data_IF_682482232250
#
_entry.id   IF_682482232250
#
_cell.length_a   1.000
_cell.length_b   1.000
_cell.length_c   1.000
_cell.angle_alpha   90.00
_cell.angle_beta   90.00
_cell.angle_gamma   90.00
#
_symmetry.space_group_name_H-M   'P 1'
#
loop_
_entity.id
_entity.type
_entity.pdbx_description
1 polymer ?
#
# COMPACT_ATOMS: atom_id res chain seq x y z
N UNK A 1 -5.04 -52.54 9.58
CA UNK A 1 -5.16 -51.47 10.21
C UNK A 1 -3.88 -49.98 10.09
N UNK A 2 -4.42 -49.29 9.61
CA UNK A 2 -3.50 -47.65 9.43
C UNK A 2 -3.62 -47.31 11.02
N UNK A 3 -2.27 -47.45 11.74
CA UNK A 3 -2.18 -47.06 12.89
C UNK A 3 -2.21 -45.57 13.01
N UNK A 4 -3.33 -45.06 13.81
CA UNK A 4 -3.55 -43.14 13.88
C UNK A 4 -2.32 -42.48 14.50
N UNK A 5 -1.94 -43.01 14.87
CA UNK A 5 -0.24 -42.57 15.35
C UNK A 5 0.72 -42.21 13.66
N UNK A 6 0.30 -42.69 12.67
CA UNK A 6 0.86 -42.27 11.29
C UNK A 6 -0.07 -41.05 10.80
N UNK A 7 -1.46 -40.94 10.75
CA UNK A 7 -2.19 -39.68 10.67
C UNK A 7 -1.94 -38.81 11.36
N UNK A 8 -1.82 -39.30 12.63
CA UNK A 8 -1.84 -37.71 13.15
C UNK A 8 0.02 -37.18 13.13
N UNK A 9 0.96 -37.82 12.90
CA UNK A 9 2.16 -37.85 12.45
C UNK A 9 2.70 -36.76 11.55
N UNK A 10 1.60 -37.32 10.27
CA UNK A 10 1.89 -36.70 9.05
C UNK A 10 1.09 -35.45 8.82
N UNK A 11 -0.19 -34.88 9.82
CA UNK A 11 -0.50 -33.60 10.00
C UNK A 11 0.15 -32.81 10.75
N UNK A 12 1.17 -33.39 11.60
CA UNK A 12 1.80 -32.75 12.64
C UNK A 12 2.97 -32.00 11.65
N UNK A 13 3.60 -32.95 10.68
CA UNK A 13 4.99 -32.87 9.55
C UNK A 13 3.90 -31.63 8.48
N UNK A 14 2.87 -31.37 8.10
CA UNK A 14 2.29 -30.74 7.20
C UNK A 14 2.38 -29.71 7.69
N UNK A 15 2.03 -29.43 9.29
CA UNK A 15 1.40 -27.71 9.72
C UNK A 15 2.86 -27.90 10.05
N UNK A 16 3.92 -28.42 10.39
CA UNK A 16 5.42 -27.61 10.90
C UNK A 16 6.56 -27.04 9.98
N UNK A 17 5.47 -27.32 8.08
CA UNK A 17 6.69 -26.90 7.21
C UNK A 17 6.39 -25.18 6.89
N UNK A 18 5.15 -24.97 7.32
CA UNK A 18 5.06 -23.60 6.83
C UNK A 18 5.21 -22.26 7.97
N UNK A 19 6.00 -22.47 9.15
CA UNK A 19 6.68 -21.87 10.13
C UNK A 19 8.07 -21.68 9.65
N UNK A 20 8.75 -20.84 8.87
CA UNK A 20 9.75 -20.35 9.47
C UNK A 20 10.01 -18.78 10.39
N UNK A 21 9.99 -19.16 11.71
CA UNK A 21 10.27 -18.06 12.29
C UNK A 21 11.35 -17.93 11.82
N UNK A 22 12.06 -16.17 10.95
CA UNK A 22 12.99 -15.28 10.88
C UNK A 22 13.93 -15.26 12.18
N UNK A 23 14.51 -16.27 12.88
CA UNK A 23 15.59 -15.79 14.10
C UNK A 23 16.25 -15.13 13.01
N UNK A 24 16.53 -14.28 13.49
CA UNK A 24 17.70 -13.90 12.93
C UNK A 24 18.86 -13.72 13.55
N UNK A 25 19.94 -14.59 13.10
CA UNK A 25 20.86 -15.11 13.60
C UNK A 25 21.74 -13.64 13.17
N UNK A 26 22.86 -13.58 14.18
CA UNK A 26 24.08 -12.73 13.64
C UNK A 26 23.55 -11.09 13.53
N UNK A 27 23.79 -10.31 14.93
CA UNK A 27 23.78 -8.78 14.38
C UNK A 27 24.53 -8.16 13.63
N UNK A 28 25.88 -9.22 13.74
CA UNK A 28 27.25 -8.51 13.04
C UNK A 28 27.29 -8.46 11.52
N UNK A 29 26.51 -10.07 10.76
CA UNK A 29 26.91 -9.88 9.26
C UNK A 29 25.54 -9.18 8.69
N UNK A 30 24.46 -8.65 9.20
CA UNK A 30 23.92 -7.73 8.51
C UNK A 30 24.26 -6.46 7.75
N UNK A 31 25.68 -5.96 8.47
CA UNK A 31 25.96 -4.88 7.39
C UNK A 31 26.81 -4.98 5.98
N UNK A 32 27.49 -6.69 6.48
CA UNK A 32 27.93 -7.06 5.20
C UNK A 32 27.36 -8.20 4.16
N UNK A 33 26.33 -8.86 4.29
CA UNK A 33 25.42 -9.51 3.70
C UNK A 33 24.92 -8.87 3.31
N UNK A 34 24.22 -7.55 3.17
CA UNK A 34 23.43 -6.76 2.68
C UNK A 34 23.94 -5.96 1.11
N UNK A 35 25.44 -5.82 1.54
CA UNK A 35 26.25 -5.41 0.25
C UNK A 35 26.58 -6.39 -0.88
N UNK A 36 26.03 -7.43 -0.85
CA UNK A 36 26.12 -8.67 -1.93
C UNK A 36 25.45 -9.17 -2.38
N UNK A 37 24.17 -9.13 -1.68
CA UNK A 37 22.28 -9.58 -2.08
C UNK A 37 21.67 -8.45 -2.71
N UNK A 38 22.34 -7.19 -3.09
CA UNK A 38 22.17 -5.85 -4.39
C UNK A 38 20.55 -5.18 -3.50
N UNK A 39 20.58 -5.42 -1.80
CA UNK A 39 19.71 -4.97 -0.93
C UNK A 39 20.38 -3.66 -0.44
N UNK A 40 19.43 -2.82 -0.24
CA UNK A 40 20.07 -1.39 0.72
C UNK A 40 19.41 -1.48 2.16
N UNK A 41 20.72 -1.88 2.81
CA UNK A 41 20.04 -1.08 4.48
C UNK A 41 19.44 0.05 4.57
N UNK A 42 18.28 0.33 4.90
CA UNK A 42 17.64 1.64 5.03
C UNK A 42 17.40 1.89 6.83
N UNK A 43 18.44 3.12 7.08
CA UNK A 43 18.08 3.48 8.40
C UNK A 43 17.37 4.34 8.76
N UNK A 44 16.93 4.27 9.87
CA UNK A 44 16.03 5.62 10.23
C UNK A 44 15.89 5.72 11.47
N UNK A 45 15.05 6.67 12.36
CA UNK A 45 15.31 6.79 13.61
C UNK A 45 13.65 7.11 13.79
N UNK A 46 13.15 6.11 15.44
CA UNK A 46 11.62 6.84 15.58
C UNK A 46 12.17 7.47 16.89
N UNK A 47 11.34 8.45 16.93
CA UNK A 47 10.76 9.21 18.28
C UNK A 47 9.06 9.66 18.11
N UNK A 48 9.25 9.38 19.59
CA UNK A 48 7.83 9.65 19.77
C UNK A 48 7.68 10.81 21.56
N UNK A 49 7.23 11.32 20.76
CA UNK A 49 6.39 12.19 22.08
C UNK A 49 4.91 12.63 22.83
N UNK A 50 5.12 12.45 23.56
CA UNK A 50 3.40 12.64 24.41
C UNK A 50 2.70 13.88 23.92
N UNK A 51 1.31 13.79 24.07
CA UNK A 51 0.85 14.42 23.26
C UNK A 51 0.51 15.77 24.64
N UNK A 52 0.60 16.95 24.13
CA UNK A 52 0.33 17.88 25.43
C UNK A 52 1.57 18.54 26.64
N UNK A 53 3.18 17.41 26.13
CA UNK A 53 4.19 17.75 26.96
C UNK A 53 5.06 18.47 25.63
N UNK A 54 5.58 19.55 26.77
CA UNK A 54 6.69 20.11 26.06
C UNK A 54 8.32 18.84 25.64
N UNK A 55 8.53 19.04 24.56
CA UNK A 55 9.49 18.43 24.16
C UNK A 55 10.75 18.32 25.08
N UNK A 56 10.98 19.71 26.52
CA UNK A 56 12.05 19.82 26.84
C UNK A 56 11.87 19.13 28.17
N UNK A 57 10.84 18.75 28.69
CA UNK A 57 10.76 17.59 29.65
C UNK A 57 11.13 16.41 29.59
N UNK A 58 12.21 15.81 30.08
CA UNK A 58 12.58 14.56 29.59
C UNK A 58 11.45 13.29 28.66
N UNK A 59 11.93 13.16 27.70
CA UNK A 59 10.48 12.55 27.01
C UNK A 59 10.60 10.87 27.65
N UNK A 60 9.27 10.73 28.16
CA UNK A 60 8.65 9.16 28.53
C UNK A 60 9.32 8.11 26.90
N UNK A 61 10.22 7.88 27.36
CA UNK A 61 10.87 6.90 26.06
C UNK A 61 10.03 5.48 25.74
N UNK A 62 9.28 5.54 25.53
CA UNK A 62 8.26 4.44 24.52
C UNK A 62 9.31 3.54 24.02
N UNK A 63 10.04 2.50 24.22
CA UNK A 63 10.83 1.80 23.76
C UNK A 63 9.80 1.14 22.26
N UNK A 64 10.68 1.16 21.65
CA UNK A 64 10.14 1.16 19.81
C UNK A 64 9.80 -0.69 19.70
N UNK A 65 10.10 -1.59 20.75
CA UNK A 65 10.01 -2.70 20.42
C UNK A 65 8.21 -2.87 21.02
N UNK A 66 7.32 -1.70 21.14
CA UNK A 66 5.97 -1.49 21.60
C UNK A 66 5.57 -1.48 19.80
N UNK A 67 6.26 -0.37 19.30
CA UNK A 67 5.11 -0.36 17.68
C UNK A 67 5.75 -1.75 16.84
N UNK A 68 4.48 -1.71 16.05
CA UNK A 68 4.38 -2.66 15.15
C UNK A 68 4.44 -1.75 13.84
N UNK A 69 5.25 -2.66 13.09
CA UNK A 69 5.77 -1.97 11.51
C UNK A 69 5.00 -2.62 10.12
N UNK A 70 4.76 -2.10 9.58
CA UNK A 70 4.03 -2.68 8.74
C UNK A 70 4.76 -1.77 6.71
N UNK A 71 4.69 -2.77 6.09
CA UNK A 71 5.53 -1.88 5.09
C UNK A 71 4.95 -2.53 3.33
N UNK A 72 4.44 -2.10 2.86
CA UNK A 72 4.01 -2.96 1.53
C UNK A 72 4.97 -1.87 0.27
N UNK A 73 5.20 -2.90 -0.55
CA UNK A 73 6.46 -2.58 -1.46
C UNK A 73 5.42 -1.81 -2.96
N UNK A 74 5.25 -0.46 -2.96
CA UNK A 74 4.07 0.08 -3.65
C UNK A 74 3.79 -0.01 -5.53
N UNK A 75 5.65 -0.42 -5.92
CA UNK A 75 6.04 -0.75 -7.59
C UNK A 75 5.61 -2.05 -7.78
N UNK A 76 5.61 -3.37 -6.57
CA UNK A 76 5.11 -4.23 -7.16
C UNK A 76 3.78 -4.34 -6.68
N UNK A 77 3.35 -3.47 -6.32
CA UNK A 77 1.96 -3.69 -6.03
C UNK A 77 1.62 -4.97 -4.63
N UNK A 78 2.07 -4.83 -3.61
CA UNK A 78 2.30 -5.47 -2.48
C UNK A 78 1.23 -4.41 -1.71
N UNK A 79 0.65 -5.72 -0.80
CA UNK A 79 -0.14 -5.62 0.21
C UNK A 79 0.53 -5.13 1.51
N UNK A 80 0.23 -5.00 2.51
CA UNK A 80 0.68 -4.27 3.70
C UNK A 80 1.24 -5.45 4.07
N UNK A 81 2.28 -5.55 4.64
CA UNK A 81 3.29 -6.67 5.19
C UNK A 81 3.49 -6.31 6.72
N UNK A 82 3.62 -6.82 8.00
CA UNK A 82 4.33 -6.87 8.94
C UNK A 82 5.58 -6.70 8.57
N UNK A 83 6.53 -6.23 9.27
CA UNK A 83 7.76 -6.38 8.69
C UNK A 83 8.46 -5.73 10.68
N UNK A 84 9.85 -6.99 10.98
CA UNK A 84 10.86 -7.30 11.62
C UNK A 84 11.47 -5.90 11.35
N UNK A 85 11.51 -4.90 12.38
CA UNK A 85 12.42 -3.43 12.40
C UNK A 85 13.66 -4.17 13.31
N UNK A 86 15.01 -3.73 12.65
CA UNK A 86 16.59 -4.44 13.76
C UNK A 86 16.88 -2.99 14.33
N UNK A 87 17.26 -3.06 15.18
CA UNK A 87 18.39 -2.02 15.62
C UNK A 87 19.67 -2.40 15.67
N UNK A 88 20.66 -1.34 15.49
CA UNK A 88 22.69 -1.86 15.20
C UNK A 88 23.08 -2.06 16.75
N UNK A 89 22.33 -1.79 17.83
CA UNK A 89 22.70 -2.02 19.34
C UNK A 89 21.53 -1.97 20.37
N UNK A 90 21.85 -2.41 21.37
CA UNK A 90 20.77 -2.46 22.42
C UNK A 90 20.98 -0.50 23.08
N UNK A 91 22.25 0.46 22.67
CA UNK A 91 22.30 1.34 23.28
C UNK A 91 21.86 2.33 22.24
N UNK A 92 22.00 2.23 21.14
CA UNK A 92 21.38 2.39 19.76
C UNK A 92 19.76 2.63 19.92
N UNK A 93 19.27 1.33 19.81
CA UNK A 93 17.94 0.91 20.26
C UNK A 93 17.39 1.55 21.33
N UNK A 94 18.15 2.04 22.61
CA UNK A 94 17.36 2.75 23.39
C UNK A 94 17.21 4.47 22.80
N UNK A 95 18.00 4.85 21.90
CA UNK A 95 17.79 6.14 21.11
C UNK A 95 17.26 5.68 19.99
N UNK A 96 16.38 5.18 19.67
CA UNK A 96 15.20 4.81 18.56
C UNK A 96 15.86 4.45 17.35
N UNK A 97 17.45 4.27 17.03
CA UNK A 97 17.63 3.75 15.66
C UNK A 97 17.29 2.67 15.48
N UNK A 98 16.88 2.57 14.22
CA UNK A 98 16.93 1.14 12.93
C UNK A 98 17.00 1.45 11.77
N UNK A 99 16.97 0.14 11.28
CA UNK A 99 16.92 -0.17 10.12
C UNK A 99 16.54 -1.35 9.82
N UNK A 100 16.18 -1.90 8.21
CA UNK A 100 15.67 -2.76 7.59
C UNK A 100 16.74 -3.20 6.82
N UNK A 101 16.11 -3.94 5.96
CA UNK A 101 17.14 -4.29 4.57
C UNK A 101 15.41 -4.60 3.64
N UNK A 102 15.86 -3.86 2.19
CA UNK A 102 15.19 -3.41 1.51
C UNK A 102 15.59 -3.73 0.25
N UNK A 103 14.87 -4.34 -0.99
CA UNK A 103 15.22 -4.53 -2.21
C UNK A 103 15.01 -2.74 -3.02
N UNK A 104 15.48 -2.53 -4.15
CA UNK A 104 15.16 -0.80 -4.43
C UNK A 104 13.82 -0.82 -4.69
N UNK A 105 13.62 0.39 -4.65
CA UNK A 105 12.10 0.86 -5.25
C UNK A 105 11.20 1.64 -3.93
N UNK A 106 10.15 1.36 -3.99
CA UNK A 106 9.21 2.69 -3.33
C UNK A 106 7.99 2.20 -2.29
N UNK A 107 8.31 2.21 -1.15
CA UNK A 107 7.54 1.30 0.14
C UNK A 107 6.35 2.52 0.59
N UNK A 108 5.77 2.00 1.14
CA UNK A 108 4.62 2.85 2.19
C UNK A 108 5.08 2.06 3.52
N UNK A 109 5.40 2.67 4.49
CA UNK A 109 5.90 2.01 5.92
C UNK A 109 4.72 2.99 7.00
N UNK A 110 3.98 2.17 7.26
CA UNK A 110 2.67 1.97 8.45
C UNK A 110 3.70 1.73 9.89
N UNK A 111 3.01 2.79 11.12
CA UNK A 111 3.90 2.64 12.02
C UNK A 111 2.60 2.70 13.12
N UNK A 112 2.58 1.30 13.67
CA UNK A 112 1.12 1.08 14.60
C UNK A 112 1.69 0.89 15.76
N UNK A 113 0.89 1.89 17.09
CA UNK A 113 1.33 1.98 17.91
C UNK A 113 0.95 0.38 18.70
N UNK A 114 1.04 0.01 19.97
CA UNK A 114 1.03 -1.27 20.91
C UNK A 114 -1.03 -1.54 20.98
N UNK A 115 -1.34 -0.62 21.22
CA UNK A 115 -2.96 -0.30 21.91
C UNK A 115 -3.41 0.02 20.64
N UNK A 116 -2.87 0.28 19.29
CA UNK A 116 -3.46 0.08 17.99
C UNK A 116 -4.07 -1.30 17.22
N UNK A 117 -2.77 -2.69 18.00
CA UNK A 117 -2.87 -3.54 17.23
C UNK A 117 -4.58 -4.66 17.81
N UNK A 118 -4.75 -4.44 18.72
CA UNK A 118 -6.02 -4.92 19.84
C UNK A 118 -7.41 -3.89 19.22
N UNK A 119 -7.32 -3.12 18.68
CA UNK A 119 -8.22 -2.26 18.36
C UNK A 119 -8.40 -2.04 16.42
N UNK A 120 -7.82 -2.75 15.66
CA UNK A 120 -7.83 -2.89 14.88
C UNK A 120 -9.30 -4.00 14.04
N UNK A 121 -9.21 -4.84 15.42
CA UNK A 121 -10.46 -6.17 15.35
C UNK A 121 -11.73 -5.39 15.09
N UNK A 122 -12.20 -4.31 15.80
CA UNK A 122 -13.79 -3.75 16.02
C UNK A 122 -13.93 -3.05 14.73
N UNK A 123 -13.44 -2.10 14.07
CA UNK A 123 -14.15 -0.93 13.49
C UNK A 123 -14.14 -1.59 12.19
N UNK A 124 -15.53 -1.81 11.25
CA UNK A 124 -15.93 -2.19 10.34
C UNK A 124 -16.12 -0.98 9.38
N UNK A 125 -15.71 0.29 9.68
CA UNK A 125 -15.75 1.24 8.97
C UNK A 125 -15.16 2.87 9.08
N UNK A 126 -13.98 2.89 9.86
CA UNK A 126 -13.17 3.85 9.98
C UNK A 126 -11.49 3.46 10.17
N UNK A 127 -11.44 3.86 9.12
CA UNK A 127 -9.58 4.27 8.86
C UNK A 127 -8.94 4.52 9.88
N UNK A 128 -8.40 3.69 11.03
CA UNK A 128 -7.42 4.77 11.82
C UNK A 128 -6.28 4.86 11.61
N UNK A 129 -6.34 6.58 11.04
CA UNK A 129 -5.51 7.21 10.79
C UNK A 129 -3.71 6.74 11.28
N UNK A 130 -3.23 5.91 10.87
CA UNK A 130 -2.15 4.85 11.28
C UNK A 130 -1.16 6.01 10.49
N UNK A 131 0.16 6.51 11.36
CA UNK A 131 0.73 7.99 10.50
C UNK A 131 1.85 6.72 10.13
N UNK A 132 1.75 7.44 8.14
CA UNK A 132 2.52 6.52 7.35
C UNK A 132 3.27 7.09 6.80
N UNK A 133 3.97 6.97 6.00
CA UNK A 133 5.64 7.22 4.90
C UNK A 133 5.76 6.34 3.93
N UNK A 134 5.98 7.31 2.61
CA UNK A 134 6.64 7.17 1.46
C UNK A 134 7.69 6.96 2.03
N UNK A 135 8.83 5.73 1.23
CA UNK A 135 10.48 5.30 1.25
C UNK A 135 10.36 5.51 0.12
N UNK A 136 11.48 5.89 -0.77
CA UNK A 136 12.22 5.58 -1.94
C UNK A 136 13.89 5.53 -2.12
N UNK A 137 13.95 3.75 -2.35
CA UNK A 137 14.74 3.22 -2.18
C UNK A 137 16.11 3.07 -3.38
N UNK A 138 16.54 3.43 -3.77
CA UNK A 138 17.49 4.13 -5.25
C UNK A 138 18.27 2.61 -5.43
N UNK A 139 18.04 2.22 -6.84
CA UNK A 139 19.26 1.48 -7.44
C UNK A 139 20.41 1.66 -7.23
N UNK A 140 21.06 0.31 -6.56
CA UNK A 140 22.81 0.23 -6.70
C UNK A 140 23.14 1.19 -5.21
N UNK A 141 22.12 1.08 -4.28
CA UNK A 141 22.14 2.21 -2.67
C UNK A 141 22.65 1.20 -1.95
N UNK A 142 23.71 1.19 -1.43
CA UNK A 142 24.01 -0.03 0.12
C UNK A 142 23.47 0.39 1.40
N UNK A 143 23.70 2.06 1.65
CA UNK A 143 22.92 2.38 2.57
C UNK A 143 22.23 3.68 2.29
N UNK A 144 20.87 3.52 3.02
CA UNK A 144 19.89 5.12 2.90
C UNK A 144 19.62 5.67 4.10
N UNK A 145 19.56 6.95 4.27
CA UNK A 145 19.21 6.92 6.01
C UNK A 145 17.96 8.26 5.27
N UNK A 146 16.43 7.53 5.81
CA UNK A 146 15.20 7.74 5.48
C UNK A 146 14.48 9.02 6.45
N UNK A 147 15.69 9.46 7.31
CA UNK A 147 15.23 10.57 8.40
C UNK A 147 14.78 10.45 9.66
N UNK A 148 14.43 11.30 10.35
CA UNK A 148 14.36 10.79 12.19
C UNK A 148 12.45 11.08 12.09
N UNK A 149 11.82 9.97 12.16
CA UNK A 149 10.35 10.05 12.18
C UNK A 149 10.28 10.34 13.36
N UNK A 150 9.09 11.63 13.47
CA UNK A 150 8.89 12.22 14.65
C UNK A 150 7.38 12.02 15.27
N UNK A 151 6.86 11.24 16.04
CA UNK A 151 5.50 11.03 16.12
C UNK A 151 5.20 11.50 17.40
N UNK A 152 3.67 12.59 17.57
CA UNK A 152 3.28 13.03 18.55
C UNK A 152 1.45 11.27 19.08
N UNK A 153 2.09 11.30 20.19
CA UNK A 153 0.90 10.46 20.92
C UNK A 153 0.10 10.14 21.80
N UNK A 154 -0.87 10.23 22.26
CA UNK A 154 -1.27 10.19 23.55
C UNK A 154 -1.34 8.99 24.29
N UNK A 155 -0.86 8.92 25.73
CA UNK A 155 -0.70 7.75 26.53
C UNK A 155 -2.12 7.52 27.20
N UNK A 156 -2.06 6.03 27.02
CA UNK A 156 -3.02 5.79 28.28
C UNK A 156 -2.57 4.84 29.19
N UNK A 157 -3.49 4.66 30.05
CA UNK A 157 -3.04 3.81 31.24
C UNK A 157 -3.22 2.40 30.97
N UNK A 158 -2.11 0.87 30.23
CA UNK A 158 -2.76 -0.17 30.57
C UNK A 158 -3.61 -0.75 31.61
N UNK A 159 -3.49 -2.11 31.37
CA UNK A 159 -4.16 -2.99 32.74
C UNK A 159 -3.53 -3.06 33.61
N UNK A 160 -1.98 -3.03 33.64
CA UNK A 160 -0.73 -3.05 34.71
C UNK A 160 -0.51 -1.57 34.95
N UNK A 161 -1.27 -0.39 34.57
CA UNK A 161 -0.70 0.78 35.07
C UNK A 161 0.44 1.46 34.11
N UNK A 162 0.94 0.57 33.21
CA UNK A 162 1.97 1.25 32.65
C UNK A 162 1.50 2.18 31.37
N UNK A 163 1.84 3.65 30.95
CA UNK A 163 1.50 3.62 30.30
C UNK A 163 1.74 3.30 28.50
N UNK A 164 0.86 2.91 27.58
CA UNK A 164 1.48 3.35 26.32
C UNK A 164 0.62 3.90 25.58
N UNK A 165 1.25 4.06 24.17
CA UNK A 165 1.01 4.84 23.22
C UNK A 165 -0.04 4.35 22.43
N UNK A 166 -1.79 5.02 22.91
CA UNK A 166 -2.86 4.48 21.85
C UNK A 166 -3.49 5.01 20.37
N UNK A 167 -3.08 6.75 20.56
CA UNK A 167 -3.17 7.36 18.95
C UNK A 167 -2.23 8.22 18.84
N UNK A 168 -1.81 8.20 17.93
CA UNK A 168 -0.81 9.17 17.29
C UNK A 168 -1.43 10.25 16.11
N UNK A 169 -0.78 11.51 16.32
CA UNK A 169 -1.28 12.34 15.38
C UNK A 169 -1.19 11.83 13.87
N UNK A 170 -1.70 11.99 12.75
CA UNK A 170 -1.78 11.83 11.45
C UNK A 170 -0.70 11.66 10.25
N UNK A 171 -0.16 13.17 11.59
CA UNK A 171 1.40 13.48 10.40
C UNK A 171 2.11 13.29 11.34
N UNK A 172 3.40 12.58 10.43
CA UNK A 172 5.01 11.92 10.70
C UNK A 172 5.43 13.60 10.70
N UNK A 173 6.24 14.17 11.48
CA UNK A 173 7.69 14.81 11.08
C UNK A 173 8.68 14.31 10.91
N UNK A 174 9.55 14.22 9.32
CA UNK A 174 10.74 13.96 9.46
C UNK A 174 11.42 14.50 9.24
N UNK A 175 12.62 14.36 10.36
CA UNK A 175 13.84 15.78 10.58
C UNK A 175 15.21 15.10 9.43
N UNK A 176 15.83 15.77 9.21
CA UNK A 176 16.82 15.70 8.95
C UNK A 176 18.21 15.21 9.63
N UNK A 177 18.73 13.99 10.25
CA UNK A 177 19.92 13.97 10.90
C UNK A 177 20.82 13.52 10.64
N UNK A 178 21.13 13.42 9.38
CA UNK A 178 22.40 12.64 8.85
C UNK A 178 23.37 12.74 9.16
N UNK A 179 24.00 13.67 9.78
CA UNK A 179 25.29 13.78 10.57
C UNK A 179 25.44 13.05 11.93
N UNK A 180 24.19 12.66 12.37
CA UNK A 180 24.25 11.67 13.68
C UNK A 180 23.66 10.39 12.83
N UNK A 181 23.04 9.85 11.77
CA UNK A 181 23.32 9.04 11.06
C UNK A 181 24.28 8.13 10.58
N UNK A 182 25.53 9.11 9.69
CA UNK A 182 26.54 9.04 9.55
C UNK A 182 27.18 7.87 10.34
N UNK A 183 27.52 8.74 11.85
CA UNK A 183 27.79 8.07 13.05
C UNK A 183 27.43 7.27 13.00
N UNK A 184 26.06 6.95 13.33
CA UNK A 184 25.51 5.23 13.64
C UNK A 184 25.85 4.42 12.46
N UNK A 185 26.06 4.83 11.64
CA UNK A 185 26.52 4.05 9.72
C UNK A 185 27.82 3.37 10.03
N UNK A 186 28.75 4.50 10.68
CA UNK A 186 29.76 4.24 10.26
C UNK A 186 30.53 3.63 11.70
N UNK A 187 29.92 3.31 12.75
CA UNK A 187 29.48 2.75 13.67
C UNK A 187 29.53 1.03 13.72
N UNK A 188 28.15 1.28 12.81
CA UNK A 188 27.72 -0.24 12.12
C UNK A 188 28.86 -1.26 11.34
N UNK A 189 28.72 -0.31 10.30
CA UNK A 189 29.97 -0.82 9.02
C UNK A 189 31.18 -0.53 9.60
N UNK A 190 32.06 -0.02 10.44
CA UNK A 190 33.29 -0.42 11.13
C UNK A 190 34.16 0.06 10.10
N UNK A 191 34.31 1.10 9.05
CA UNK A 191 34.67 1.43 8.28
C UNK A 191 33.90 2.75 7.38
N UNK A 192 34.06 4.10 7.39
CA UNK A 192 33.39 5.00 6.29
C UNK A 192 33.07 3.56 5.06
N UNK A 193 31.75 4.18 4.97
CA UNK A 193 30.76 3.91 3.93
C UNK A 193 29.95 4.57 2.88
N UNK A 194 30.07 4.72 1.51
CA UNK A 194 28.64 5.57 1.03
C UNK A 194 27.19 5.56 1.32
N UNK A 195 26.51 6.31 1.67
CA UNK A 195 25.31 6.34 2.17
C UNK A 195 24.64 7.78 1.12
N UNK A 196 23.03 7.25 0.87
CA UNK A 196 22.13 8.26 0.38
C UNK A 196 21.38 8.81 1.75
N UNK A 197 21.16 10.19 1.53
CA UNK A 197 20.23 10.92 2.17
C UNK A 197 19.30 10.84 1.72
N UNK A 198 17.85 10.18 1.64
CA UNK A 198 16.21 9.98 0.88
C UNK A 198 15.46 9.95 1.68
N UNK A 199 15.10 11.13 2.40
CA UNK A 199 14.45 11.77 3.95
C UNK A 199 12.55 11.09 2.89
N UNK A 200 11.98 9.80 4.09
CA UNK A 200 10.74 9.82 4.01
C UNK A 200 10.03 11.33 3.88
N UNK A 201 8.88 10.47 2.90
CA UNK A 201 7.84 11.70 2.74
C UNK A 201 6.46 11.35 3.19
N UNK A 202 6.01 12.13 4.21
CA UNK A 202 4.64 11.75 4.52
C UNK A 202 3.83 11.58 4.27
N UNK A 203 3.07 10.32 4.05
CA UNK A 203 1.71 10.29 3.04
C UNK A 203 0.41 11.11 3.15
N UNK A 204 -0.42 11.34 2.16
CA UNK A 204 -1.58 12.75 2.48
C UNK A 204 -0.87 13.86 2.66
N UNK A 205 0.59 14.12 2.50
CA UNK A 205 0.77 15.64 2.34
C UNK A 205 0.12 16.42 1.21
N UNK A 206 -0.65 17.12 2.01
CA UNK A 206 -1.82 18.21 0.93
C UNK A 206 -0.49 18.86 0.32
N UNK A 207 -0.28 18.89 -1.28
CA UNK A 207 0.71 19.83 -1.64
C UNK A 207 0.31 20.92 -1.66
N UNK A 208 0.65 21.88 -0.81
CA UNK A 208 0.74 23.16 -0.95
C UNK A 208 1.87 23.97 -1.45
N UNK A 209 2.37 22.89 -2.43
CA UNK A 209 3.70 23.33 -3.08
C UNK A 209 2.93 24.12 -3.84
N UNK A 210 3.35 25.42 -3.81
CA UNK A 210 2.84 26.97 -4.80
C UNK A 210 3.68 26.51 -6.25
N UNK A 211 4.78 25.95 -6.21
CA UNK A 211 5.56 25.34 -7.69
C UNK A 211 4.40 24.81 -8.47
N UNK A 212 4.29 23.88 -7.77
CA UNK A 212 3.06 22.85 -8.59
C UNK A 212 2.13 23.52 -9.66
N UNK A 213 1.51 24.94 -9.18
CA UNK A 213 0.55 25.40 -9.63
C UNK A 213 1.34 26.11 -10.83
N UNK A 214 2.67 26.49 -10.53
CA UNK A 214 3.09 27.27 -11.69
C UNK A 214 3.91 26.93 -12.80
N UNK A 215 4.23 25.43 -12.96
CA UNK A 215 4.99 25.27 -14.25
C UNK A 215 3.89 24.45 -14.98
N UNK A 216 4.70 24.47 -16.50
CA UNK A 216 3.77 23.50 -17.05
C UNK A 216 4.44 22.43 -17.09
N UNK A 217 3.30 21.02 -16.68
CA UNK A 217 3.64 19.74 -16.55
C UNK A 217 4.33 19.14 -18.00
N UNK A 218 4.82 18.28 -17.80
CA UNK A 218 5.37 17.61 -19.03
C UNK A 218 4.98 16.04 -18.46
N UNK A 219 3.90 15.82 -19.26
CA UNK A 219 3.17 14.46 -19.07
C UNK A 219 3.86 13.75 -19.76
N UNK A 220 4.18 12.74 -18.84
CA UNK A 220 4.56 11.52 -19.42
C UNK A 220 3.91 9.87 -19.29
N UNK A 221 3.04 9.85 -19.97
CA UNK A 221 2.85 7.91 -19.75
C UNK A 221 4.09 6.82 -19.03
N UNK A 222 3.02 6.70 -18.43
CA UNK A 222 3.74 4.92 -17.79
C UNK A 222 3.70 4.10 -19.06
N UNK A 223 4.76 4.04 -19.20
CA UNK A 223 4.62 2.57 -20.15
C UNK A 223 4.32 1.06 -19.73
N UNK A 224 4.19 0.85 -18.62
CA UNK A 224 3.88 0.05 -17.86
C UNK A 224 2.68 -1.41 -18.52
N UNK A 225 2.41 -2.27 -18.53
CA UNK A 225 1.53 -2.77 -19.10
C UNK A 225 0.64 -2.74 -18.21
N UNK A 226 -0.82 -2.58 -18.71
CA UNK A 226 -2.01 -2.36 -17.39
C UNK A 226 -2.19 -4.31 -16.79
N UNK A 227 -2.11 -4.05 -15.76
CA UNK A 227 -2.40 -5.68 -15.16
C UNK A 227 -3.57 -5.93 -14.88
N UNK A 228 -3.93 -7.04 -15.79
CA UNK A 228 -5.46 -7.52 -15.86
C UNK A 228 -4.78 -8.60 -14.88
N UNK A 229 -6.25 -8.13 -13.77
CA UNK A 229 -5.93 -9.41 -12.85
C UNK A 229 -7.74 -10.05 -13.03
N UNK A 230 -7.61 -11.35 -13.07
CA UNK A 230 -8.50 -12.67 -13.45
C UNK A 230 -9.20 -12.70 -11.86
N UNK A 231 -10.45 -13.05 -11.85
CA UNK A 231 -11.37 -13.88 -11.07
C UNK A 231 -10.63 -15.12 -10.27
N UNK A 232 -10.67 -14.88 -9.10
CA UNK A 232 -9.41 -16.39 -8.64
C UNK A 232 -10.39 -17.30 -8.42
N UNK A 233 -11.25 -18.28 -9.60
CA UNK A 233 -11.89 -19.21 -9.99
C UNK A 233 -12.03 -20.35 -8.87
N UNK A 234 -10.81 -20.75 -8.50
CA UNK A 234 -10.80 -22.19 -7.58
C UNK A 234 -10.56 -21.22 -6.43
N UNK A 235 -10.44 -20.35 -5.77
CA UNK A 235 -10.36 -19.88 -4.87
C UNK A 235 -12.18 -19.64 -4.19
N UNK A 236 -12.89 -19.32 -5.44
CA UNK A 236 -14.40 -18.76 -5.35
C UNK A 236 -15.21 -19.99 -5.10
N UNK A 237 -14.47 -21.20 -5.80
CA UNK A 237 -15.42 -22.56 -5.77
C UNK A 237 -14.78 -23.66 -4.43
N UNK A 238 -13.59 -23.05 -3.94
CA UNK A 238 -13.48 -23.94 -2.69
C UNK A 238 -14.07 -22.86 -1.63
N UNK A 239 -14.34 -21.63 -1.56
CA UNK A 239 -15.38 -21.21 -0.72
C UNK A 239 -17.05 -21.50 -0.47
N UNK A 240 -17.27 -21.70 -2.30
CA UNK A 240 -18.47 -22.13 -2.59
C UNK A 240 -18.64 -23.85 -1.52
N UNK A 241 -17.84 -24.30 -1.27
CA UNK A 241 -17.39 -25.86 -1.03
C UNK A 241 -17.30 -25.81 0.79
N UNK A 242 -17.44 -24.18 1.21
CA UNK A 242 -16.82 -24.05 2.98
C UNK A 242 -15.82 -24.17 3.14
N UNK A 243 -14.82 -24.17 2.47
CA UNK A 243 -13.34 -24.57 2.69
C UNK A 243 -12.93 -23.11 2.53
N UNK A 244 -12.53 -22.34 3.29
CA UNK A 244 -11.98 -21.01 4.11
C UNK A 244 -11.21 -21.01 5.23
N UNK A 245 -10.06 -20.15 5.39
CA UNK A 245 -9.16 -19.96 6.14
C UNK A 245 -10.00 -20.40 7.42
N UNK A 246 -11.12 -19.66 7.70
CA UNK A 246 -11.78 -19.39 8.89
C UNK A 246 -12.24 -20.64 9.19
N UNK A 247 -12.75 -21.21 8.41
CA UNK A 247 -13.11 -22.72 8.14
C UNK A 247 -12.61 -23.62 9.29
N UNK A 248 -11.20 -23.42 8.64
CA UNK A 248 -9.70 -24.27 8.99
C UNK A 248 -9.82 -23.89 10.64
N UNK A 249 -9.65 -22.60 10.75
CA UNK A 249 -9.79 -22.32 12.04
C UNK A 249 -10.79 -22.39 13.01
N UNK A 250 -11.83 -22.20 12.98
CA UNK A 250 -12.96 -22.63 13.65
C UNK A 250 -13.08 -24.11 13.67
N UNK A 251 -12.63 -25.10 13.03
CA UNK A 251 -13.00 -26.75 13.04
C UNK A 251 -11.75 -26.59 14.38
N UNK A 252 -10.48 -26.41 14.25
CA UNK A 252 -9.56 -26.34 14.98
C UNK A 252 -9.39 -25.82 16.39
N UNK A 253 -10.87 -24.73 16.56
CA UNK A 253 -11.05 -24.22 18.07
C UNK A 253 -12.75 -24.41 18.58
N UNK A 254 -13.19 -25.27 17.63
CA UNK A 254 -14.56 -26.03 18.55
C UNK A 254 -14.94 -27.01 19.09
N UNK A 255 -15.73 -26.43 19.92
CA UNK A 255 -15.85 -27.63 21.35
C UNK A 255 -15.99 -29.13 20.66
N UNK A 256 -15.15 -29.79 20.62
CA UNK A 256 -15.19 -31.13 20.36
C UNK A 256 -14.29 -31.76 19.21
N UNK A 257 -13.61 -32.77 19.53
CA UNK A 257 -12.31 -33.12 18.04
C UNK A 257 -13.15 -33.71 17.11
N UNK A 258 -14.58 -33.96 17.16
CA UNK A 258 -15.38 -34.77 16.22
C UNK A 258 -15.53 -33.58 15.35
N UNK A 259 -15.85 -32.48 15.11
CA UNK A 259 -15.66 -31.40 14.13
C UNK A 259 -14.88 -31.03 13.61
N UNK A 260 -13.41 -31.22 14.46
CA UNK A 260 -12.48 -31.22 13.68
C UNK A 260 -11.90 -32.63 12.46
N UNK A 261 -12.06 -33.68 13.20
CA UNK A 261 -12.38 -35.00 12.09
C UNK A 261 -13.16 -34.95 11.08
N UNK A 262 -14.31 -34.61 11.25
CA UNK A 262 -15.57 -34.71 10.55
C UNK A 262 -14.89 -33.77 9.53
N UNK A 263 -14.53 -32.58 9.42
CA UNK A 263 -13.87 -31.64 8.71
C UNK A 263 -11.99 -32.17 8.11
N UNK A 264 -11.69 -32.59 8.61
CA UNK A 264 -10.60 -32.99 8.06
C UNK A 264 -10.72 -34.38 6.90
N UNK A 265 -11.68 -35.16 7.06
CA UNK A 265 -12.27 -36.07 6.41
C UNK A 265 -12.93 -35.22 5.30
N UNK A 266 -13.56 -34.17 5.56
CA UNK A 266 -14.59 -33.75 3.99
C UNK A 266 -13.43 -32.67 3.51
N UNK A 267 -12.04 -32.14 4.19
CA UNK A 267 -11.12 -31.34 3.23
C UNK A 267 -10.86 -32.21 1.84
N UNK A 268 -10.47 -33.29 1.70
CA UNK A 268 -9.95 -34.27 0.38
C UNK A 268 -11.13 -34.02 -0.53
N UNK A 269 -12.42 -33.92 -0.33
CA UNK A 269 -13.33 -34.50 -1.23
C UNK A 269 -13.87 -32.77 -1.28
N UNK A 270 -13.73 -31.81 -0.72
CA UNK A 270 -13.95 -30.08 -0.76
C UNK A 270 -12.76 -29.69 -1.92
N UNK A 271 -11.99 -30.00 -1.60
CA UNK A 271 -10.69 -29.25 -2.54
C UNK A 271 -10.82 -29.94 -3.45
N UNK A 272 -11.42 -31.27 -3.85
CA UNK A 272 -11.17 -31.79 -5.28
C UNK A 272 -12.83 -30.86 -5.88
N UNK A 273 -13.70 -31.14 -5.24
CA UNK A 273 -14.79 -30.34 -5.63
C UNK A 273 -14.86 -29.03 -5.77
N UNK A 274 -14.13 -28.43 -5.18
CA UNK A 274 -13.82 -27.00 -5.29
C UNK A 274 -12.37 -26.78 -6.71
N UNK A 275 -11.64 -27.68 -7.08
CA UNK A 275 -11.21 -27.44 -7.82
C UNK A 275 -11.72 -27.51 -9.09
N UNK A 276 -12.88 -28.75 -9.16
CA UNK A 276 -13.28 -29.43 -10.66
C UNK A 276 -14.18 -27.92 -10.76
N UNK A 277 -14.92 -27.26 -9.70
CA UNK A 277 -16.18 -26.51 -10.33
C UNK A 277 -15.45 -25.11 -10.41
N UNK A 278 -13.98 -25.00 -10.19
CA UNK A 278 -13.23 -23.62 -10.42
C UNK A 278 -13.17 -23.44 -11.54
N UNK A 279 -12.05 -25.16 -12.27
CA UNK A 279 -11.91 -25.02 -13.42
C UNK A 279 -13.11 -25.19 -14.58
N UNK A 280 -14.21 -25.82 -14.21
CA UNK A 280 -15.62 -25.41 -14.82
C UNK A 280 -16.42 -24.10 -15.29
N UNK A 281 -16.25 -23.15 -13.86
CA UNK A 281 -16.56 -21.91 -13.67
C UNK A 281 -15.23 -20.83 -14.86
N UNK A 282 -13.93 -21.09 -14.68
CA UNK A 282 -13.16 -20.90 -15.06
C UNK A 282 -13.39 -20.91 -16.61
N UNK A 283 -13.82 -22.44 -17.21
CA UNK A 283 -13.75 -22.40 -18.83
C UNK A 283 -15.17 -21.76 -19.41
N UNK A 284 -16.30 -21.91 -18.40
CA UNK A 284 -17.33 -21.25 -19.01
C UNK A 284 -17.30 -19.52 -19.22
N UNK A 285 -16.73 -18.72 -18.34
CA UNK A 285 -16.12 -17.66 -18.52
C UNK A 285 -15.14 -17.33 -19.49
N UNK A 286 -13.95 -18.34 -19.74
CA UNK A 286 -12.81 -17.73 -19.72
C UNK A 286 -12.52 -17.07 -21.25
N UNK A 287 -13.71 -17.01 -22.35
CA UNK A 287 -13.48 -16.50 -23.73
C UNK A 287 -14.00 -14.92 -23.36
N UNK A 288 -15.15 -15.17 -22.53
CA UNK A 288 -15.58 -14.12 -21.87
C UNK A 288 -14.44 -12.89 -21.53
N UNK A 289 -13.95 -13.32 -20.34
CA UNK A 289 -12.89 -12.63 -19.47
C UNK A 289 -11.58 -12.16 -20.69
N UNK A 290 -11.24 -13.00 -21.59
CA UNK A 290 -10.53 -13.33 -22.64
C UNK A 290 -10.53 -11.99 -23.55
N UNK A 291 -12.07 -11.67 -23.83
CA UNK A 291 -12.41 -10.48 -24.73
C UNK A 291 -12.71 -9.22 -24.11
N UNK A 292 -12.34 -9.15 -22.73
CA UNK A 292 -12.45 -7.90 -22.49
C UNK A 292 -10.79 -7.67 -22.01
N UNK A 293 -10.11 -8.72 -21.73
CA UNK A 293 -8.49 -8.71 -21.64
C UNK A 293 -8.11 -7.72 -22.63
N UNK A 294 -8.12 -8.40 -23.96
CA UNK A 294 -7.97 -8.00 -25.30
C UNK A 294 -8.74 -6.61 -25.33
N UNK A 295 -10.15 -6.46 -25.34
CA UNK A 295 -10.31 -5.10 -25.84
C UNK A 295 -9.86 -4.01 -24.62
N UNK A 296 -9.70 -4.05 -23.43
CA UNK A 296 -8.57 -3.57 -22.47
C UNK A 296 -7.60 -3.37 -23.14
N UNK A 297 -6.69 -4.25 -23.51
CA UNK A 297 -5.40 -4.22 -24.14
C UNK A 297 -5.24 -3.35 -25.37
N UNK A 298 -6.81 -3.51 -26.35
CA UNK A 298 -6.43 -2.96 -27.88
C UNK A 298 -7.12 -1.15 -28.07
N UNK A 299 -8.44 -1.25 -26.59
CA UNK A 299 -8.72 0.21 -26.61
C UNK A 299 -7.52 1.72 -26.09
N UNK A 300 -6.55 1.28 -26.08
CA UNK A 300 -5.41 2.08 -25.41
C UNK A 300 -6.08 2.66 -24.37
N UNK A 301 -6.34 1.88 -23.31
CA UNK A 301 -6.91 2.82 -22.37
C UNK A 301 -6.03 3.80 -21.42
N UNK A 302 -4.58 3.23 -21.46
CA UNK A 302 -3.97 3.93 -21.26
C UNK A 302 -3.36 5.46 -21.99
N UNK A 303 -3.61 5.58 -23.07
CA UNK A 303 -3.57 7.01 -24.51
C UNK A 303 -5.14 7.50 -23.80
N UNK A 304 -5.87 6.43 -23.59
CA UNK A 304 -7.17 7.54 -23.52
C UNK A 304 -7.30 8.27 -22.02
N UNK A 305 -6.43 7.39 -21.38
CA UNK A 305 -6.37 8.41 -19.91
C UNK A 305 -5.68 9.52 -19.68
N UNK A 306 -4.28 9.41 -20.22
CA UNK A 306 -3.34 10.59 -20.50
C UNK A 306 -3.87 11.35 -21.72
N UNK A 307 -4.78 11.23 -22.41
CA UNK A 307 -5.66 12.26 -23.48
C UNK A 307 -5.91 13.50 -22.49
N UNK A 308 -7.10 12.52 -21.74
CA UNK A 308 -8.07 13.56 -20.48
C UNK A 308 -7.44 13.81 -19.62
N UNK A 309 -6.02 13.28 -19.04
CA UNK A 309 -4.99 13.88 -18.46
C UNK A 309 -4.68 15.32 -19.01
N UNK A 310 -3.89 15.26 -19.93
CA UNK A 310 -3.38 16.15 -20.70
C UNK A 310 -4.25 17.14 -20.68
N UNK A 311 -5.39 17.20 -21.40
CA UNK A 311 -6.19 18.06 -22.37
C UNK A 311 -7.05 19.06 -20.49
N UNK A 312 -6.93 18.23 -19.20
CA UNK A 312 -7.60 18.45 -18.24
C UNK A 312 -6.48 19.94 -17.75
N UNK A 313 -5.54 19.11 -17.49
CA UNK A 313 -3.95 20.19 -17.21
C UNK A 313 -3.58 21.34 -18.30
N UNK A 314 -4.06 21.41 -19.76
CA UNK A 314 -4.08 22.41 -20.69
C UNK A 314 -5.15 23.45 -20.51
N UNK A 315 -5.79 22.79 -20.29
CA UNK A 315 -7.24 23.97 -19.72
C UNK A 315 -7.26 24.51 -18.43
N UNK A 316 -6.81 23.93 -17.57
CA UNK A 316 -6.41 24.59 -16.44
C UNK A 316 -5.10 25.25 -16.37
N UNK A 317 -4.07 24.84 -16.63
CA UNK A 317 -2.79 25.74 -16.59
C UNK A 317 -3.11 26.93 -17.80
N UNK A 318 -3.28 26.61 -18.68
CA UNK A 318 -3.55 27.95 -19.64
C UNK A 318 -4.70 28.75 -18.86
N UNK A 319 -5.74 28.93 -18.18
CA UNK A 319 -6.57 29.24 -17.01
C UNK A 319 -5.43 30.33 -16.14
N UNK A 320 -4.63 29.99 -16.17
CA UNK A 320 -3.96 29.88 -14.74
C UNK A 320 -3.00 30.99 -15.00
N UNK A 321 -2.19 30.71 -16.19
CA UNK A 321 -1.12 31.53 -17.57
C UNK A 321 -1.78 32.92 -17.50
N UNK A 322 -3.13 33.59 -17.91
CA UNK A 322 -3.57 34.60 -18.56
C UNK A 322 -3.63 35.14 -17.59
N UNK A 323 -3.75 35.09 -16.08
CA UNK A 323 -3.74 35.69 -14.41
C UNK A 323 -2.59 36.57 -14.19
N UNK A 324 -1.64 35.71 -14.90
CA UNK A 324 0.16 35.92 -14.47
C UNK A 324 1.33 36.41 -15.09
N UNK A 325 0.63 37.12 -15.99
CA UNK A 325 1.22 38.24 -16.93
C UNK A 325 1.45 39.73 -16.03
N UNK A 326 0.78 39.43 -14.98
CA UNK A 326 0.46 40.65 -14.10
C UNK A 326 1.75 40.83 -13.08
N UNK A 327 1.98 39.65 -12.55
CA UNK A 327 2.98 38.65 -11.25
C UNK A 327 3.99 38.68 -11.81
N UNK A 328 5.08 38.11 -12.67
CA UNK A 328 6.00 37.13 -13.12
C UNK A 328 7.11 38.48 -13.60
N UNK A 329 7.73 39.32 -12.53
CA UNK A 329 8.83 39.98 -12.68
C UNK A 329 9.97 39.95 -11.80
N UNK A 330 9.72 38.75 -10.84
CA UNK A 330 10.97 39.41 -9.90
C UNK A 330 11.57 37.85 -9.21
N UNK A 331 12.35 36.98 -9.92
CA UNK A 331 12.98 36.06 -9.45
C UNK A 331 13.64 34.96 -10.31
N UNK A 332 15.16 35.15 -10.31
CA UNK A 332 16.42 35.16 -11.05
C UNK A 332 16.40 33.59 -11.29
N UNK A 333 15.94 33.01 -10.45
CA UNK A 333 15.86 31.29 -10.43
C UNK A 333 15.33 30.49 -11.35
N UNK A 334 15.93 29.33 -11.77
CA UNK A 334 15.34 28.68 -12.79
C UNK A 334 13.79 28.48 -12.86
N UNK A 335 13.14 28.02 -13.24
CA UNK A 335 11.72 27.78 -12.89
C UNK A 335 12.21 26.14 -12.80
N UNK A 336 11.96 25.44 -11.32
CA UNK A 336 11.62 23.77 -11.25
C UNK A 336 10.43 23.31 -12.51
N UNK A 337 11.26 22.35 -12.82
CA UNK A 337 10.72 21.53 -13.88
C UNK A 337 9.91 20.34 -13.45
N UNK A 338 8.47 20.06 -13.56
CA UNK A 338 7.73 18.43 -12.47
C UNK A 338 7.59 17.91 -13.93
N UNK A 339 7.88 16.50 -13.94
CA UNK A 339 7.58 15.52 -14.53
C UNK A 339 6.09 14.96 -13.91
N UNK A 340 5.00 14.95 -14.82
CA UNK A 340 3.71 13.93 -14.32
C UNK A 340 3.66 12.63 -15.08
N UNK A 341 4.00 11.70 -14.01
CA UNK A 341 3.94 9.91 -14.48
C UNK A 341 2.22 9.98 -14.29
N UNK A 342 1.80 9.31 -15.47
CA UNK A 342 0.68 8.73 -15.21
C UNK A 342 0.34 7.72 -15.80
N UNK A 343 -0.69 6.60 -15.02
CA UNK A 343 -1.13 5.61 -15.77
C UNK A 343 -2.28 4.61 -15.35
N UNK A 344 -2.83 4.28 -16.12
CA UNK A 344 -3.66 2.83 -15.56
C UNK A 344 -2.71 1.74 -15.10
N UNK A 345 -2.91 1.66 -13.96
CA UNK A 345 -1.58 0.25 -12.92
C UNK A 345 -2.26 -0.86 -13.17
N UNK A 346 -3.95 -1.10 -12.56
CA UNK A 346 -4.46 -1.95 -12.53
C UNK A 346 -6.19 -2.12 -13.31
N UNK A 347 -6.55 -3.24 -14.13
CA UNK A 347 -7.86 -3.29 -14.13
C UNK A 347 -7.90 -4.59 -13.82
N UNK A 348 -9.16 -4.87 -13.12
CA UNK A 348 -10.12 -6.14 -12.78
C UNK A 348 -11.62 -6.34 -12.15
N UNK A 349 -11.73 -7.64 -12.57
CA UNK A 349 -13.33 -7.55 -11.90
C UNK A 349 -13.27 -8.53 -10.63
N UNK A 350 -13.81 -7.52 -9.66
CA UNK A 350 -13.85 -8.45 -8.32
C UNK A 350 -15.16 -8.62 -8.14
N UNK A 351 -15.20 -9.57 -7.47
CA UNK A 351 -16.12 -10.35 -7.06
C UNK A 351 -17.06 -9.81 -5.66
N UNK A 352 -18.55 -9.06 -5.82
CA UNK A 352 -18.69 -8.70 -4.36
C UNK A 352 -19.30 -9.66 -3.27
N UNK A 353 -19.76 -9.28 -2.34
CA UNK A 353 -20.46 -10.25 -1.04
C UNK A 353 -20.99 -11.16 -2.00
N UNK A 354 -22.11 -10.54 -2.84
CA UNK A 354 -23.23 -11.15 -3.33
C UNK A 354 -22.55 -11.95 -4.22
N UNK A 355 -23.08 -13.54 -4.27
CA UNK A 355 -22.29 -14.28 -4.98
C UNK A 355 -22.39 -14.31 -6.45
N UNK A 356 -21.99 -14.39 -7.32
CA UNK A 356 -21.84 -14.26 -8.57
C UNK A 356 -21.64 -13.53 -9.43
N UNK A 357 -21.87 -12.17 -8.51
CA UNK A 357 -21.83 -10.66 -8.67
C UNK A 357 -20.50 -10.03 -8.66
N UNK A 358 -20.19 -9.22 -9.72
CA UNK A 358 -18.91 -8.58 -9.46
C UNK A 358 -18.74 -7.45 -9.95
N UNK A 359 -18.00 -6.09 -9.36
CA UNK A 359 -17.93 -4.75 -9.95
C UNK A 359 -16.63 -4.78 -10.57
N UNK A 360 -16.80 -3.63 -11.55
CA UNK A 360 -15.02 -3.22 -12.22
C UNK A 360 -14.35 -2.47 -11.24
N UNK A 361 -13.02 -2.90 -11.04
CA UNK A 361 -12.21 -2.43 -10.26
C UNK A 361 -10.62 -1.84 -11.04
N UNK A 362 -10.82 -0.64 -10.61
CA UNK A 362 -10.08 0.35 -11.52
C UNK A 362 -8.84 1.04 -10.89
N UNK A 363 -7.34 0.72 -11.20
CA UNK A 363 -6.48 1.79 -10.03
C UNK A 363 -5.45 2.35 -11.27
N UNK A 364 -5.87 3.86 -10.35
CA UNK A 364 -5.11 4.71 -11.65
C UNK A 364 -4.10 5.52 -10.58
N UNK A 365 -2.75 6.15 -11.60
CA UNK A 365 -2.02 6.01 -10.42
C UNK A 365 -1.45 7.74 -11.37
N UNK A 366 -0.93 8.25 -9.78
CA UNK A 366 -0.43 10.28 -10.63
C UNK A 366 0.60 10.46 -9.78
N UNK A 367 2.10 10.63 -10.20
CA UNK A 367 3.32 10.62 -9.78
C UNK A 367 3.84 12.18 -10.35
N UNK A 368 4.25 13.05 -9.33
CA UNK A 368 5.21 14.12 -9.95
C UNK A 368 6.26 14.13 -9.05
N UNK A 369 7.12 14.70 -10.25
CA UNK A 369 8.58 14.14 -9.62
C UNK A 369 9.33 15.55 -9.94
N UNK A 370 9.83 16.40 -9.62
CA UNK A 370 10.95 17.70 -9.69
C UNK A 370 11.90 16.90 -10.77
N UNK A 371 12.44 17.27 -11.72
CA UNK A 371 13.20 17.23 -12.38
C UNK A 371 14.63 17.68 -12.33
N UNK A 372 15.35 16.82 -10.97
CA UNK A 372 16.72 17.23 -11.07
C UNK A 372 17.70 16.41 -11.64
N UNK A 373 18.73 17.01 -11.72
CA UNK A 373 19.71 16.17 -12.80
C UNK A 373 20.18 14.86 -12.12
N UNK A 374 19.89 13.93 -10.77
CA UNK A 374 20.69 12.73 -10.65
C UNK A 374 19.38 12.01 -10.76
N UNK A 375 18.29 11.99 -10.16
CA UNK A 375 17.06 11.22 -10.31
C UNK A 375 15.61 11.57 -9.81
N UNK A 376 15.39 13.18 -9.75
CA UNK A 376 14.26 13.84 -9.49
C UNK A 376 13.54 13.15 -8.36
N UNK A 377 13.45 14.30 -7.60
CA UNK A 377 13.07 14.11 -6.20
C UNK A 377 11.50 14.09 -6.39
N UNK A 378 10.67 12.88 -5.93
CA UNK A 378 8.93 12.63 -6.10
C UNK A 378 8.47 13.52 -4.96
N UNK A 379 7.45 14.30 -5.71
CA UNK A 379 6.74 15.83 -4.70
C UNK A 379 5.69 15.02 -4.77
N UNK A 380 4.72 14.15 -5.28
CA UNK A 380 3.80 14.13 -5.26
C UNK A 380 3.52 12.05 -5.89
N UNK A 381 3.07 11.30 -4.79
CA UNK A 381 2.45 10.02 -5.23
C UNK A 381 0.61 9.40 -4.39
N UNK A 382 -0.05 9.48 -5.85
CA UNK A 382 -1.35 9.65 -5.67
C UNK A 382 -2.12 8.07 -6.23
N UNK A 383 -2.45 7.30 -5.79
CA UNK A 383 -3.38 6.71 -5.89
C UNK A 383 -5.14 6.55 -5.62
N UNK A 384 -5.66 7.03 -6.99
CA UNK A 384 -7.40 6.37 -6.91
C UNK A 384 -7.42 5.07 -7.09
N UNK A 385 -8.43 4.83 -6.48
CA UNK A 385 -9.11 3.13 -6.64
C UNK A 385 -10.84 3.46 -6.60
N UNK A 386 -11.51 3.22 -8.25
CA UNK A 386 -12.85 2.46 -7.88
C UNK A 386 -12.90 1.26 -7.72
N UNK A 387 -14.16 1.08 -6.95
CA UNK A 387 -14.50 -0.47 -6.67
C UNK A 387 -15.27 -0.65 -5.97
N UNK A 388 -16.34 -1.19 -5.59
CA UNK A 388 -17.30 -1.55 -4.70
C UNK A 388 -16.35 -1.83 -3.66
N UNK A 389 -17.08 -1.25 -2.17
CA UNK A 389 -16.57 -1.32 -0.93
C UNK A 389 -17.13 -2.81 -0.41
N UNK A 390 -18.03 -3.28 -0.96
CA UNK A 390 -18.36 -4.55 -0.87
C UNK A 390 -17.89 -5.76 -1.32
N UNK A 391 -16.81 -5.51 -2.18
CA UNK A 391 -16.13 -6.35 -2.93
C UNK A 391 -15.04 -6.85 -2.10
N UNK A 392 -15.20 -8.51 -2.31
CA UNK A 392 -14.34 -9.10 -1.65
C UNK A 392 -13.13 -8.84 -1.29
N UNK A 393 -12.78 -9.14 0.10
CA UNK A 393 -11.26 -8.77 -0.23
C UNK A 393 -10.14 -9.57 -0.85
N UNK A 394 -9.00 -9.10 -1.70
CA UNK A 394 -8.21 -9.78 -1.69
C UNK A 394 -7.23 -10.90 -0.80
N UNK A 395 -7.32 -12.03 -0.35
CA UNK A 395 -6.93 -12.71 0.55
C UNK A 395 -5.50 -13.03 0.24
N UNK A 396 -4.29 -13.03 1.18
CA UNK A 396 -2.96 -12.89 1.00
C UNK A 396 -2.24 -12.09 0.39
N UNK A 397 -2.47 -11.09 1.87
CA UNK A 397 -1.05 -10.30 2.24
C UNK A 397 -0.44 -11.16 3.36
N UNK A 398 0.76 -12.01 2.94
CA UNK A 398 1.28 -12.73 3.64
C UNK A 398 1.12 -12.10 5.31
N UNK A 399 1.00 -12.99 6.32
CA UNK A 399 1.33 -12.38 7.38
C UNK A 399 0.53 -11.02 7.82
N UNK A 400 -1.54 -11.55 8.01
CA UNK A 400 -2.08 -10.74 8.63
C UNK A 400 -1.20 -10.28 9.87
N UNK A 401 -1.34 -9.06 10.45
CA UNK A 401 -0.42 -8.59 12.00
C UNK A 401 -1.55 -9.18 12.72
N UNK A 402 -1.26 -9.55 13.59
CA UNK A 402 -1.50 -11.01 14.63
C UNK A 402 -3.48 -10.51 15.17
N UNK A 403 -3.27 -9.36 14.93
CA UNK A 403 -4.80 -8.39 15.57
C UNK A 403 -5.69 -7.64 14.25
N UNK A 404 -4.92 -7.00 13.21
CA UNK A 404 -5.66 -6.05 12.36
C UNK A 404 -6.05 -6.58 11.07
N UNK A 405 -7.97 -6.50 10.81
CA UNK A 405 -8.16 -6.39 9.73
C UNK A 405 -7.56 -5.38 8.53
N UNK A 406 -6.43 -5.88 7.95
CA UNK A 406 -6.18 -4.92 6.69
C UNK A 406 -7.53 -4.62 5.81
N UNK A 407 -7.50 -3.45 5.18
CA UNK A 407 -8.15 -3.03 4.14
C UNK A 407 -8.49 -3.76 3.32
N UNK A 408 -9.92 -4.19 2.44
CA UNK A 408 -10.11 -4.66 1.69
C UNK A 408 -9.07 -4.27 0.20
N UNK A 409 -8.36 -3.13 -0.14
CA UNK A 409 -7.93 -2.41 -0.64
C UNK A 409 -6.35 -2.15 -0.20
N UNK A 410 -5.36 -2.11 -0.93
CA UNK A 410 -3.79 -1.82 -1.28
C UNK A 410 -4.14 -0.05 0.37
N UNK A 411 -3.60 0.08 1.08
CA UNK A 411 -3.18 0.55 2.04
C UNK A 411 -2.92 2.46 1.25
N UNK A 412 -2.29 2.10 0.56
CA UNK A 412 -1.68 3.36 -0.24
C UNK A 412 -2.93 3.32 -1.90
N UNK A 413 -4.12 2.96 -1.66
CA UNK A 413 -4.92 3.17 -2.08
C UNK A 413 -6.18 3.81 -1.98
N UNK A 414 -6.41 4.95 -2.69
CA UNK A 414 -7.29 6.08 -1.93
C UNK A 414 -8.59 5.68 -2.79
N UNK A 415 -10.17 5.39 -2.30
CA UNK A 415 -11.35 4.63 -2.25
C UNK A 415 -11.91 6.13 -3.26
N UNK A 416 -12.19 6.06 -4.31
CA UNK A 416 -13.29 7.34 -4.68
C UNK A 416 -14.83 6.64 -4.28
N UNK A 417 -15.06 8.08 -3.62
CA UNK A 417 -16.76 8.41 -3.06
C UNK A 417 -18.08 7.44 -3.93
N UNK A 418 -17.56 7.83 -5.25
CA UNK A 418 -18.94 6.52 -6.23
C UNK A 418 -18.44 4.91 -5.92
N UNK A 419 -19.54 3.86 -5.67
CA UNK A 419 -19.45 2.86 -5.49
C UNK A 419 -19.54 2.02 -7.43
N UNK A 420 -18.80 1.33 -7.29
CA UNK A 420 -18.45 0.67 -8.60
C UNK A 420 -19.50 -0.56 -8.23
N UNK A 421 -20.98 -0.55 -9.38
CA UNK A 421 -22.07 -1.26 -9.16
C UNK A 421 -21.64 -2.82 -9.20
N UNK A 422 -22.21 -3.73 -8.36
CA UNK A 422 -22.29 -5.20 -8.65
C UNK A 422 -23.01 -5.67 -9.36
N UNK A 423 -23.26 -6.40 -10.30
CA UNK A 423 -23.69 -7.05 -11.98
C UNK A 423 -23.01 -8.30 -11.66
N UNK A 424 -24.21 -9.29 -12.30
CA UNK A 424 -23.78 -10.47 -12.80
C UNK A 424 -23.13 -10.61 -13.77
N UNK A 425 -22.36 -11.71 -13.92
CA UNK A 425 -20.99 -11.90 -14.75
C UNK A 425 -21.42 -12.16 -16.43
N UNK A 426 -22.90 -12.60 -16.38
CA UNK A 426 -23.62 -12.65 -17.68
C UNK A 426 -23.73 -10.71 -18.22
N UNK A 427 -24.26 -10.26 -17.39
CA UNK A 427 -24.36 -8.70 -17.96
C UNK A 427 -22.84 -8.34 -18.16
N UNK A 428 -21.84 -8.59 -17.59
CA UNK A 428 -20.46 -8.25 -18.51
C UNK A 428 -19.64 -8.73 -19.74
N UNK A 429 -20.67 -10.16 -19.87
CA UNK A 429 -20.24 -11.01 -21.03
C UNK A 429 -20.92 -10.61 -22.25
N UNK A 430 -22.31 -9.73 -21.89
CA UNK A 430 -23.33 -9.90 -23.36
C UNK A 430 -22.53 -8.55 -23.96
N UNK A 431 -22.37 -8.90 -25.42
CA UNK A 431 -22.10 -8.00 -26.21
C UNK A 431 -22.54 -6.25 -26.08
N UNK A 432 -23.97 -6.30 -26.40
CA UNK A 432 -24.70 -4.69 -25.99
C UNK A 432 -24.34 -4.11 -24.65
N UNK A 433 -23.47 -4.77 -23.74
CA UNK A 433 -22.90 -4.04 -22.09
C UNK A 433 -21.51 -3.51 -21.96
N UNK A 434 -20.80 -4.15 -23.46
CA UNK A 434 -19.29 -3.63 -23.54
C UNK A 434 -19.18 -1.73 -23.79
N UNK A 435 -20.22 -1.43 -24.57
CA UNK A 435 -20.66 0.13 -24.52
C UNK A 435 -20.53 0.56 -23.32
N UNK A 436 -21.74 0.35 -22.13
CA UNK A 436 -21.91 0.58 -20.92
C UNK A 436 -20.77 0.70 -19.94
N UNK A 437 -19.90 -0.44 -20.17
CA UNK A 437 -18.60 -0.33 -19.68
C UNK A 437 -17.37 0.52 -20.06
N UNK A 438 -17.66 0.89 -21.53
CA UNK A 438 -16.67 2.12 -21.77
C UNK A 438 -17.09 3.73 -20.96
N UNK A 439 -18.27 3.36 -21.64
CA UNK A 439 -19.16 4.57 -20.82
C UNK A 439 -18.56 5.04 -19.50
N UNK A 440 -18.90 3.77 -18.15
CA UNK A 440 -18.54 3.40 -16.81
C UNK A 440 -17.14 3.93 -16.74
N UNK A 441 -16.09 3.25 -17.55
CA UNK A 441 -14.75 4.04 -17.46
C UNK A 441 -14.19 4.71 -17.70
N UNK A 442 -14.44 5.99 -18.90
CA UNK A 442 -14.81 7.09 -19.29
C UNK A 442 -15.50 8.29 -17.85
N UNK A 443 -16.37 7.94 -17.44
CA UNK A 443 -17.28 8.68 -16.57
C UNK A 443 -16.05 8.74 -15.43
N UNK A 444 -15.46 7.17 -15.01
CA UNK A 444 -14.31 7.37 -14.04
C UNK A 444 -13.20 8.16 -14.19
N UNK A 445 -12.88 7.70 -15.29
CA UNK A 445 -11.45 8.84 -15.42
C UNK A 445 -11.81 10.42 -15.23
N UNK A 446 -12.76 10.78 -15.69
CA UNK A 446 -13.00 12.39 -15.43
C UNK A 446 -13.39 12.36 -13.68
N UNK A 447 -14.02 11.47 -13.11
CA UNK A 447 -13.85 11.88 -11.67
C UNK A 447 -12.37 11.39 -11.45
N UNK A 448 -11.67 10.50 -11.62
CA UNK A 448 -10.65 10.68 -11.02
C UNK A 448 -9.30 11.87 -11.41
N UNK A 449 -9.62 11.93 -12.23
CA UNK A 449 -8.46 13.71 -13.03
C UNK A 449 -9.35 14.80 -12.05
N UNK A 450 -10.50 14.69 -11.99
CA UNK A 450 -11.05 16.23 -10.83
C UNK A 450 -10.24 15.85 -9.97
N UNK A 451 -10.64 14.71 -9.09
CA UNK A 451 -10.08 14.15 -7.68
C UNK A 451 -8.49 14.99 -7.96
N UNK A 452 -7.52 14.53 -8.61
CA UNK A 452 -6.59 14.48 -8.60
C UNK A 452 -5.99 16.16 -8.95
N UNK A 453 -7.06 16.67 -9.30
CA UNK A 453 -6.57 18.61 -9.63
C UNK A 453 -7.01 18.87 -8.37
N UNK A 454 -7.95 18.67 -7.79
CA UNK A 454 -8.49 19.10 -6.53
C UNK A 454 -7.61 19.00 -5.72
N UNK A 455 -7.34 17.49 -5.35
CA UNK A 455 -6.27 17.38 -4.13
C UNK A 455 -4.26 18.25 -4.66
N UNK A 456 -4.13 18.41 -5.28
CA UNK A 456 -3.21 18.97 -5.79
C UNK A 456 -3.57 20.69 -5.83
N UNK A 457 -4.74 21.38 -5.44
CA UNK A 457 -4.88 22.18 -5.23
C UNK A 457 -5.10 23.31 -6.84
N UNK A 458 -5.20 22.82 -7.96
CA UNK A 458 -5.67 22.56 -9.30
C UNK A 458 -7.28 22.87 -9.15
N UNK A 459 -7.58 23.88 -7.91
CA UNK A 459 -9.13 23.93 -8.62
C UNK A 459 -9.79 24.39 -9.20
N UNK A 460 -10.70 23.77 -9.95
CA UNK A 460 -12.04 24.67 -10.74
C UNK A 460 -12.56 25.77 -10.01
N UNK A 461 -11.98 26.83 -10.38
CA UNK A 461 -12.53 28.41 -9.57
C UNK A 461 -13.86 27.96 -11.07
N UNK A 462 -15.21 27.59 -10.42
CA UNK A 462 -16.32 27.67 -11.62
C UNK A 462 -16.50 29.10 -11.56
N UNK A 463 -16.16 29.18 -12.82
CA UNK A 463 -16.29 31.07 -13.52
C UNK A 463 -17.70 31.30 -13.18
N UNK A 464 -18.13 31.19 -12.30
CA UNK A 464 -20.20 31.61 -11.60
C UNK A 464 -20.22 33.03 -11.47
N UNK A 465 -19.32 33.64 -11.03
CA UNK A 465 -19.45 35.01 -11.04
C UNK A 465 -18.94 36.07 -12.72
N UNK A 466 -19.22 35.86 -13.35
CA UNK A 466 -19.49 36.57 -14.65
C UNK A 466 -20.35 36.24 -15.32
N UNK A 467 -21.64 37.05 -14.66
CA UNK A 467 -22.68 37.47 -15.86
C UNK A 467 -23.37 38.68 -14.51
#
# INVERSE_FOLDING_TARGET
MISWTVVLGAIVLIAGCGYDPIVVSDRAGIAEGATNDGRAVVLFRLFVTEEGRSPMLSPVRWSFESFEMGLARIDAGEQMKRVQVLSPSSALASQGWMFMKMNPGRYQLWIVPPAGSLSILGAQDTHRTIPDIHLDIPSGARWVYAGSLHLVCSPRAGFWGNMMPTHCANTVNVVNEAQAARRVIEQVARRPVPFIVRLGVPHRWKVNDSRLRTVMPIVKAQKKPIRWVRPDWRRRALERVGITPQGVEWSMWGFGGISTIAYLLYLPFGILTGELLGASDQDTWKDCVDRWQETFQQSDLQRHWNQMMRRALEMKVNGLAHDRRSHAARSDAEPAVFIWETGVERVQLRECEERGSFCLELAVRLQIRERSAEEGQLVYDGFLLYSNPAARPVPFSEQPFSQAQLPVYRTYEIPLSDRAPCRNLKFYCADENARLLHEEVSQVFSRMISYFLTDLGINAETSQDAH
#
